data_IF_721261064422
#
_entry.id   IF_721261064422
#
_cell.length_a   1.000
_cell.length_b   1.000
_cell.length_c   1.000
_cell.angle_alpha   90.00
_cell.angle_beta   90.00
_cell.angle_gamma   90.00
#
_symmetry.space_group_name_H-M   'P 1'
#
loop_
_entity.id
_entity.type
_entity.pdbx_description
1 polymer ?
#
# COMPACT_ATOMS: atom_id res chain seq x y z
N UNK A 1 -7.28 41.03 -21.72
CA UNK A 1 -5.50 40.14 -21.07
C UNK A 1 -6.16 39.31 -20.07
N UNK A 2 -6.55 37.82 -20.66
CA UNK A 2 -6.50 37.20 -19.77
C UNK A 2 -5.66 35.97 -19.01
N UNK A 3 -5.01 36.02 -17.82
CA UNK A 3 -4.09 35.00 -17.94
C UNK A 3 -4.99 33.56 -17.47
N UNK A 4 -4.61 32.48 -18.27
CA UNK A 4 -5.29 31.30 -17.56
C UNK A 4 -3.86 31.03 -16.78
N UNK A 5 -4.42 30.29 -15.54
CA UNK A 5 -3.43 29.96 -14.65
C UNK A 5 -3.26 28.50 -15.13
N UNK A 6 -2.33 27.85 -15.80
CA UNK A 6 -1.94 26.70 -16.41
C UNK A 6 -0.71 26.12 -14.98
N UNK A 7 -1.85 25.72 -13.68
CA UNK A 7 -1.13 24.47 -12.91
C UNK A 7 -0.75 23.42 -13.92
N UNK A 8 0.09 23.28 -14.18
CA UNK A 8 0.73 21.67 -14.76
C UNK A 8 0.97 21.18 -14.30
N UNK A 9 0.14 19.95 -13.77
CA UNK A 9 -0.56 18.63 -12.98
C UNK A 9 0.17 17.66 -13.79
N UNK A 10 0.29 16.58 -13.60
CA UNK A 10 1.68 15.27 -14.22
C UNK A 10 0.52 15.41 -14.96
N UNK A 11 1.26 14.65 -15.94
CA UNK A 11 -0.40 14.54 -16.89
C UNK A 11 -0.77 12.71 -16.41
N UNK A 12 -2.16 12.71 -16.53
CA UNK A 12 -2.73 11.24 -15.34
C UNK A 12 -2.28 10.26 -16.59
N UNK A 13 -2.45 8.87 -16.37
CA UNK A 13 -2.12 7.91 -16.89
C UNK A 13 -3.49 7.21 -17.32
N UNK A 14 -3.38 7.44 -18.98
CA UNK A 14 -4.09 6.80 -19.97
C UNK A 14 -4.26 5.32 -20.51
N UNK A 15 -4.83 4.45 -19.81
CA UNK A 15 -4.73 2.98 -20.46
C UNK A 15 -6.01 2.33 -20.07
N UNK A 16 -6.26 0.90 -20.91
CA UNK A 16 -7.67 0.53 -20.54
C UNK A 16 -7.02 -1.26 -20.02
N UNK A 17 -5.78 -1.61 -19.90
CA UNK A 17 -5.20 -2.78 -19.03
C UNK A 17 -4.45 -2.55 -18.21
N UNK A 18 -4.21 -3.00 -17.30
CA UNK A 18 -3.11 -3.69 -16.45
C UNK A 18 -2.30 -4.29 -17.07
N UNK A 19 -0.65 -3.83 -17.11
CA UNK A 19 -0.09 -4.82 -17.55
C UNK A 19 0.70 -5.79 -16.64
N UNK A 20 0.92 -7.22 -17.00
CA UNK A 20 1.58 -8.41 -15.84
C UNK A 20 3.04 -8.20 -16.11
N UNK A 21 3.94 -8.45 -15.36
CA UNK A 21 5.12 -8.21 -15.69
C UNK A 21 5.45 -9.81 -14.86
N UNK A 22 6.98 -10.21 -15.73
CA UNK A 22 7.33 -11.72 -15.11
C UNK A 22 8.57 -10.44 -14.17
N UNK A 23 8.83 -10.99 -12.61
CA UNK A 23 10.00 -10.10 -11.84
C UNK A 23 11.11 -11.40 -11.54
N UNK A 24 10.95 -12.41 -12.47
CA UNK A 24 11.88 -13.72 -12.19
C UNK A 24 12.98 -12.81 -12.14
N UNK A 25 13.21 -12.08 -13.22
CA UNK A 25 14.59 -11.20 -12.71
C UNK A 25 15.51 -10.34 -11.68
N UNK A 26 14.51 -10.20 -10.63
CA UNK A 26 14.97 -9.72 -9.91
C UNK A 26 16.13 -10.27 -8.59
N UNK A 27 15.98 -11.70 -9.03
CA UNK A 27 16.79 -12.38 -8.26
C UNK A 27 18.23 -12.99 -8.95
N UNK A 28 17.86 -12.70 -10.17
CA UNK A 28 19.01 -12.54 -11.45
C UNK A 28 20.20 -12.05 -11.00
N UNK A 29 21.47 -13.05 -11.55
CA UNK A 29 22.97 -12.03 -11.01
C UNK A 29 23.55 -11.35 -12.46
N UNK A 30 22.66 -12.13 -13.40
CA UNK A 30 22.88 -10.61 -14.47
C UNK A 30 22.24 -9.29 -13.88
N UNK A 31 22.86 -8.36 -14.22
CA UNK A 31 22.44 -6.88 -14.41
C UNK A 31 21.80 -6.64 -15.44
N UNK A 32 21.99 -7.24 -16.50
CA UNK A 32 21.18 -6.74 -18.13
C UNK A 32 19.83 -7.28 -17.83
N UNK A 33 20.20 -8.55 -17.41
CA UNK A 33 18.48 -8.65 -17.21
C UNK A 33 17.71 -7.79 -16.23
N UNK A 34 18.28 -7.84 -15.07
CA UNK A 34 17.52 -6.57 -14.07
C UNK A 34 17.38 -5.11 -15.20
N UNK A 35 18.54 -4.84 -15.82
CA UNK A 35 18.05 -3.35 -16.36
C UNK A 35 16.72 -3.72 -17.60
N UNK A 36 16.55 -5.26 -18.16
CA UNK A 36 15.51 -5.26 -18.66
C UNK A 36 14.15 -4.87 -18.18
N UNK A 37 13.94 -5.92 -16.92
CA UNK A 37 13.07 -5.79 -16.15
C UNK A 37 12.88 -4.48 -15.54
N UNK A 38 13.88 -3.43 -15.17
CA UNK A 38 13.68 -2.41 -14.64
C UNK A 38 13.09 -0.88 -15.82
N UNK A 39 12.98 -1.53 -16.85
CA UNK A 39 12.51 -0.78 -18.19
C UNK A 39 10.80 -1.06 -18.28
N UNK A 40 10.50 -2.73 -18.47
CA UNK A 40 9.38 -2.20 -18.13
C UNK A 40 8.75 -1.71 -17.29
N UNK A 41 9.58 -1.83 -15.68
CA UNK A 41 8.61 -1.42 -14.66
C UNK A 41 8.60 0.04 -15.05
N UNK A 42 9.49 0.92 -15.68
CA UNK A 42 9.64 1.89 -15.64
C UNK A 42 8.26 2.23 -16.61
N UNK A 43 8.11 1.83 -17.43
CA UNK A 43 6.81 2.12 -18.70
C UNK A 43 5.60 1.89 -17.55
N UNK A 44 5.60 0.67 -17.10
CA UNK A 44 4.53 0.34 -16.14
C UNK A 44 3.67 1.60 -14.87
N UNK A 45 4.79 2.30 -14.03
CA UNK A 45 5.45 3.14 -13.48
C UNK A 45 4.52 4.56 -13.93
N UNK A 46 4.99 4.41 -15.16
CA UNK A 46 4.81 6.24 -15.55
C UNK A 46 3.46 6.00 -16.53
N UNK A 47 2.82 5.36 -17.09
CA UNK A 47 2.13 4.64 -18.06
C UNK A 47 0.47 4.70 -16.94
N UNK A 48 0.60 3.76 -16.04
CA UNK A 48 -0.11 3.27 -15.27
C UNK A 48 0.09 3.47 -14.01
N UNK A 49 0.48 3.53 -13.17
CA UNK A 49 1.09 3.46 -11.67
C UNK A 49 0.57 2.02 -11.14
N UNK A 50 0.09 1.39 -12.01
CA UNK A 50 -0.57 0.21 -11.36
C UNK A 50 -0.05 -1.08 -12.49
N UNK A 51 -0.02 -2.09 -11.77
CA UNK A 51 1.16 -3.76 -12.50
C UNK A 51 0.87 -4.95 -11.96
N UNK A 52 0.74 -6.38 -12.61
CA UNK A 52 0.63 -7.27 -11.78
C UNK A 52 2.02 -7.99 -11.97
N UNK A 53 2.21 -8.43 -10.75
CA UNK A 53 3.71 -9.11 -10.50
C UNK A 53 3.54 -10.82 -10.93
N UNK A 54 4.19 -11.29 -11.31
CA UNK A 54 4.26 -12.78 -11.46
C UNK A 54 5.37 -12.89 -11.47
N UNK A 55 5.64 -14.75 -10.99
CA UNK A 55 7.48 -15.25 -10.37
C UNK A 55 8.00 -14.37 -9.21
N UNK A 56 7.07 -13.68 -8.37
CA UNK A 56 7.31 -12.68 -6.94
C UNK A 56 8.53 -13.54 -6.22
N UNK A 57 8.51 -15.31 -6.22
CA UNK A 57 8.43 -15.61 -5.41
C UNK A 57 8.61 -16.14 -4.00
N UNK A 58 7.33 -15.49 -3.37
CA UNK A 58 6.26 -15.64 -2.58
C UNK A 58 5.35 -16.96 -2.79
N UNK A 59 5.64 -17.89 -1.70
CA UNK A 59 5.10 -19.55 -2.60
C UNK A 59 3.42 -19.16 -2.13
N UNK A 60 2.65 -19.71 -3.17
CA UNK A 60 1.61 -19.73 -3.00
C UNK A 60 0.58 -20.04 -1.84
N UNK A 61 1.57 -20.90 -1.53
CA UNK A 61 1.03 -22.26 -0.38
C UNK A 61 0.88 -21.43 1.13
N UNK A 62 2.21 -20.06 0.89
CA UNK A 62 2.16 -18.69 2.28
C UNK A 62 0.96 -18.04 2.30
N UNK A 63 0.88 -17.58 0.80
CA UNK A 63 -0.11 -16.55 0.62
C UNK A 63 -1.80 -17.44 0.97
N UNK A 64 -1.78 -18.67 0.18
CA UNK A 64 -2.85 -19.15 1.03
C UNK A 64 -3.02 -19.55 2.49
N UNK A 65 -2.05 -20.22 2.97
CA UNK A 65 -2.37 -20.09 4.67
C UNK A 65 -2.50 -19.02 5.42
N UNK A 66 -2.04 -17.51 4.54
CA UNK A 66 -2.31 -16.53 5.40
C UNK A 66 -4.02 -15.99 5.05
N UNK A 67 -4.49 -16.15 3.72
CA UNK A 67 -5.63 -16.21 3.31
C UNK A 67 -6.52 -17.02 4.38
N UNK A 68 -6.32 -18.07 4.91
CA UNK A 68 -6.97 -18.89 5.46
C UNK A 68 -7.10 -18.45 6.99
N UNK A 69 -5.56 -17.86 7.32
CA UNK A 69 -5.49 -17.24 8.67
C UNK A 69 -6.39 -15.93 8.66
N UNK A 70 -6.59 -15.30 7.74
CA UNK A 70 -7.16 -14.10 7.49
C UNK A 70 -9.62 -14.67 8.14
N UNK A 71 -9.56 -15.55 6.92
CA UNK A 71 -10.91 -16.31 7.40
C UNK A 71 -11.42 -16.45 8.39
N UNK A 72 -9.90 -17.23 9.46
CA UNK A 72 -10.60 -17.73 10.54
C UNK A 72 -10.56 -16.80 11.88
N UNK A 73 -9.66 -15.64 11.63
CA UNK A 73 -9.97 -14.52 12.46
C UNK A 73 -10.59 -14.00 12.39
N UNK A 74 -11.35 -13.33 10.79
CA UNK A 74 -12.70 -12.80 10.89
C UNK A 74 -13.93 -13.48 11.30
N UNK A 75 -13.69 -14.87 11.37
CA UNK A 75 -14.65 -15.66 11.86
C UNK A 75 -15.34 -15.98 13.07
N UNK A 76 -14.04 -15.39 14.52
CA UNK A 76 -14.28 -15.30 15.67
C UNK A 76 -15.44 -14.00 16.13
N UNK A 77 -16.08 -14.89 17.46
CA UNK A 77 -17.16 -13.60 17.65
C UNK A 77 -16.52 -12.16 17.52
N UNK A 78 -17.49 -11.85 17.34
CA UNK A 78 -17.26 -10.03 17.40
C UNK A 78 -16.67 -9.35 19.05
N UNK A 79 -16.68 -10.05 20.08
CA UNK A 79 -16.34 -9.87 21.49
C UNK A 79 -14.97 -10.24 21.71
N UNK A 80 -14.41 -11.44 20.80
CA UNK A 80 -12.88 -11.36 20.97
C UNK A 80 -12.55 -10.67 20.15
N UNK A 81 -12.77 -10.40 18.61
CA UNK A 81 -12.33 -9.67 17.23
C UNK A 81 -11.72 -8.34 18.39
N UNK A 82 -12.73 -7.82 19.08
CA UNK A 82 -12.72 -6.23 19.99
C UNK A 82 -11.40 -6.13 21.30
N UNK A 83 -10.95 -7.17 21.43
CA UNK A 83 -9.99 -7.72 22.17
C UNK A 83 -8.50 -6.97 21.69
N UNK A 84 -8.59 -7.06 20.44
CA UNK A 84 -7.56 -6.52 19.65
C UNK A 84 -7.73 -5.43 19.12
N UNK A 85 -8.69 -4.41 19.48
CA UNK A 85 -9.12 -3.22 18.75
C UNK A 85 -8.22 -1.80 19.32
N UNK A 86 -7.27 -1.96 19.99
CA UNK A 86 -5.69 -1.18 19.92
C UNK A 86 -5.50 -1.14 18.71
N UNK A 87 -4.27 0.28 18.47
CA UNK A 87 -3.55 0.62 17.63
C UNK A 87 -2.97 -0.93 17.20
N UNK A 88 -2.79 -0.73 15.82
CA UNK A 88 -2.51 -2.25 15.07
C UNK A 88 -2.22 -3.59 15.29
N UNK A 89 -4.09 -3.22 15.16
CA UNK A 89 -5.03 -4.80 15.55
C UNK A 89 -6.46 -4.42 14.94
N UNK A 90 -7.45 -4.80 15.46
CA UNK A 90 -8.66 -4.71 14.60
C UNK A 90 -9.57 -4.03 14.74
N UNK A 91 -9.96 -3.30 13.32
CA UNK A 91 -10.71 -2.42 13.39
C UNK A 91 -12.48 -2.93 12.92
N UNK A 92 -13.40 -2.72 13.55
CA UNK A 92 -14.98 -3.11 13.22
C UNK A 92 -14.85 -2.69 11.71
N UNK A 93 -16.10 -3.14 11.30
CA UNK A 93 -17.00 -2.24 10.20
C UNK A 93 -17.47 -1.23 10.48
N UNK A 94 -17.25 -0.25 9.81
CA UNK A 94 -17.60 1.38 9.61
C UNK A 94 -16.59 2.16 10.46
N UNK A 95 -16.10 1.33 11.28
CA UNK A 95 -14.65 2.45 11.96
C UNK A 95 -13.72 3.26 11.14
N UNK A 96 -13.60 2.46 9.90
CA UNK A 96 -12.63 3.61 9.02
C UNK A 96 -14.06 4.35 8.08
N UNK A 97 -13.00 5.81 8.41
CA UNK A 97 -13.82 6.92 7.14
C UNK A 97 -13.78 6.73 5.60
N UNK A 98 -15.17 7.18 5.18
CA UNK A 98 -14.39 6.73 3.70
C UNK A 98 -14.25 8.27 3.32
N UNK A 99 -12.98 8.57 2.58
CA UNK A 99 -11.80 9.72 2.22
C UNK A 99 -13.19 10.41 1.39
N UNK A 100 -13.52 11.83 1.96
CA UNK A 100 -14.10 12.94 1.43
C UNK A 100 -13.25 13.62 0.27
N UNK A 101 -13.38 12.98 -0.64
CA UNK A 101 -12.81 13.31 -1.99
C UNK A 101 -13.67 14.25 -3.24
N UNK A 102 -13.03 15.28 -3.52
CA UNK A 102 -14.22 15.94 -4.65
C UNK A 102 -14.77 15.73 -5.68
N UNK A 103 -14.28 14.08 -5.64
CA UNK A 103 -15.46 13.45 -6.67
C UNK A 103 -16.37 12.20 -5.92
N UNK A 104 -17.25 13.16 -5.42
CA UNK A 104 -18.81 12.22 -4.36
C UNK A 104 -18.95 11.29 -5.77
N UNK A 105 -18.95 9.94 -5.59
CA UNK A 105 -19.40 8.80 -6.13
C UNK A 105 -20.26 9.10 -6.29
N UNK A 106 -21.36 9.42 -7.27
CA UNK A 106 -23.00 9.00 -7.51
C UNK A 106 -23.86 8.40 -7.37
N UNK A 107 -23.43 7.56 -6.17
CA UNK A 107 -23.91 6.54 -5.60
C UNK A 107 -23.94 6.22 -4.09
N UNK A 108 -23.40 7.57 -3.57
CA UNK A 108 -23.50 7.45 -1.96
C UNK A 108 -24.84 7.88 -1.26
N UNK A 109 -25.42 7.18 -1.16
CA UNK A 109 -26.92 7.35 -0.37
C UNK A 109 -26.27 8.10 1.07
N UNK A 110 -27.16 9.46 1.66
CA UNK A 110 -26.68 10.55 2.33
C UNK A 110 -27.18 10.20 3.76
N UNK A 111 -26.58 9.14 3.48
CA UNK A 111 -25.66 8.47 5.36
C UNK A 111 -24.48 8.53 5.40
N UNK A 112 -23.77 9.37 6.63
CA UNK A 112 -22.62 9.35 6.76
C UNK A 112 -22.42 7.78 7.39
N UNK A 113 -22.23 6.77 6.65
CA UNK A 113 -21.87 5.51 7.33
C UNK A 113 -20.37 5.04 6.52
N UNK A 114 -19.48 4.63 7.84
CA UNK A 114 -18.05 4.43 6.92
C UNK A 114 -17.60 3.15 5.98
N UNK A 115 -16.45 2.85 5.68
CA UNK A 115 -16.32 2.21 4.88
C UNK A 115 -16.67 0.49 5.58
N UNK A 116 -17.47 -0.38 4.00
CA UNK A 116 -17.67 -1.60 4.93
C UNK A 116 -16.98 -2.51 4.48
N UNK A 117 -15.84 -2.51 5.69
CA UNK A 117 -14.93 -3.62 5.36
C UNK A 117 -14.61 -3.74 7.28
N UNK A 118 -14.14 -4.31 7.69
CA UNK A 118 -13.10 -4.84 8.69
C UNK A 118 -12.18 -5.08 8.63
N UNK A 119 -10.74 -4.57 9.53
CA UNK A 119 -9.28 -4.83 9.45
C UNK A 119 -8.65 -5.51 10.31
N UNK A 120 -7.55 -5.89 10.18
CA UNK A 120 -6.97 -6.66 11.23
C UNK A 120 -5.33 -6.53 10.82
N UNK A 121 -4.85 -5.14 11.46
CA UNK A 121 -3.67 -4.03 10.74
C UNK A 121 -2.27 -4.39 12.01
N UNK A 122 -1.85 -4.45 10.95
CA UNK A 122 0.05 -4.70 11.52
C UNK A 122 0.73 -3.62 11.50
N UNK A 123 1.82 -3.71 12.12
CA UNK A 123 3.32 -2.96 10.93
C UNK A 123 4.69 -3.50 11.43
N UNK A 124 5.42 -2.82 11.30
CA UNK A 124 6.81 -2.98 11.26
C UNK A 124 7.21 -3.95 12.59
N UNK A 125 7.48 -4.93 12.27
CA UNK A 125 8.19 -5.97 13.53
C UNK A 125 9.58 -6.29 12.72
N UNK A 126 10.22 -6.18 13.99
CA UNK A 126 12.21 -6.49 13.75
C UNK A 126 12.26 -8.17 13.67
N UNK A 127 11.14 -8.78 14.02
CA UNK A 127 11.39 -10.27 14.40
C UNK A 127 11.05 -11.31 12.83
N UNK A 128 9.99 -9.69 12.14
CA UNK A 128 9.51 -10.28 10.47
C UNK A 128 10.79 -9.69 9.33
N UNK A 129 11.85 -9.04 9.71
CA UNK A 129 12.77 -8.59 8.95
C UNK A 129 14.07 -9.55 8.54
N UNK A 130 14.24 -10.14 7.40
CA UNK A 130 14.93 -10.92 7.54
C UNK A 130 17.12 -10.13 7.46
N UNK A 131 16.51 -8.68 7.55
CA UNK A 131 17.85 -8.18 7.41
C UNK A 131 18.20 -7.42 9.19
N UNK A 132 17.59 -7.92 10.04
CA UNK A 132 17.80 -7.28 10.93
C UNK A 132 18.05 -8.72 11.87
N UNK A 133 19.04 -8.33 13.18
CA UNK A 133 19.00 -9.25 14.30
C UNK A 133 17.97 -9.13 15.33
N UNK A 134 17.15 -10.37 16.08
CA UNK A 134 16.31 -10.14 17.04
C UNK A 134 16.37 -9.05 18.19
N UNK A 135 18.03 -8.92 18.09
CA UNK A 135 17.95 -7.99 19.32
C UNK A 135 18.25 -6.54 18.98
N UNK A 136 18.02 -5.95 17.39
CA UNK A 136 18.34 -4.45 17.25
C UNK A 136 16.87 -3.96 18.05
N UNK A 137 17.42 -2.83 18.26
CA UNK A 137 16.58 -1.67 18.55
C UNK A 137 15.34 -1.06 17.40
N UNK A 138 14.54 -0.80 17.26
CA UNK A 138 13.67 0.34 16.72
C UNK A 138 14.36 1.57 16.93
N UNK A 139 14.45 2.68 15.91
CA UNK A 139 15.03 3.81 15.67
C UNK A 139 13.19 4.38 16.59
N UNK A 140 14.15 5.90 17.47
CA UNK A 140 13.20 6.81 18.42
C UNK A 140 11.78 6.95 17.52
N UNK A 141 10.54 6.89 17.65
CA UNK A 141 9.34 6.52 16.98
C UNK A 141 9.05 8.34 17.52
N UNK A 142 9.96 8.88 16.64
CA UNK A 142 9.33 10.95 16.51
C UNK A 142 8.07 11.56 15.95
N UNK A 143 7.60 10.31 15.22
CA UNK A 143 6.64 10.71 14.76
C UNK A 143 5.08 10.03 14.67
N UNK A 144 5.29 9.19 15.75
CA UNK A 144 4.22 8.19 16.48
C UNK A 144 3.49 7.62 15.50
N UNK A 145 3.89 6.25 14.55
CA UNK A 145 3.84 6.02 14.15
C UNK A 145 4.63 3.96 14.04
N UNK A 146 5.28 3.36 15.49
CA UNK A 146 5.21 2.54 15.72
C UNK A 146 4.93 2.20 16.54
N UNK A 147 4.55 0.88 17.11
CA UNK A 147 3.67 0.51 18.07
C UNK A 147 4.18 -1.00 17.83
N UNK A 148 2.91 -1.46 19.31
CA UNK A 148 3.21 -2.93 19.22
C UNK A 148 2.25 -3.76 18.37
N UNK A 149 2.28 -4.51 17.43
CA UNK A 149 0.83 -5.86 16.99
C UNK A 149 0.17 -5.92 17.88
N UNK A 150 -1.21 -6.03 17.77
CA UNK A 150 -1.80 -6.69 18.94
C UNK A 150 -2.05 -8.52 18.22
N UNK A 151 -0.88 -9.21 18.64
CA UNK A 151 -1.27 -10.65 17.88
C UNK A 151 -2.23 -10.89 19.20
N UNK A 152 -2.93 -12.15 18.10
CA UNK A 152 -4.36 -13.53 19.41
C UNK A 152 -3.04 -14.46 19.70
N UNK A 153 -3.43 -14.94 20.55
CA UNK A 153 -2.27 -15.76 21.36
C UNK A 153 -2.38 -17.37 20.59
N UNK A 154 -1.72 -18.18 20.49
CA UNK A 154 -1.82 -19.48 20.20
C UNK A 154 -3.07 -20.62 20.37
N UNK A 155 -3.48 -20.30 21.44
CA UNK A 155 -5.03 -20.86 21.54
C UNK A 155 -6.29 -19.97 21.23
N UNK A 156 -5.90 -19.28 20.90
CA UNK A 156 -7.03 -18.31 20.38
C UNK A 156 -7.27 -18.75 18.89
N UNK A 157 -5.85 -18.60 17.78
CA UNK A 157 -5.61 -19.18 16.70
C UNK A 157 -4.02 -19.29 16.54
N UNK A 158 -3.93 -20.76 16.52
CA UNK A 158 -2.84 -21.45 16.48
C UNK A 158 -1.83 -20.95 14.98
N UNK A 159 -0.78 -20.46 15.14
CA UNK A 159 0.24 -20.35 14.22
C UNK A 159 -0.25 -18.63 13.38
N UNK A 160 -0.99 -18.13 13.83
CA UNK A 160 -1.68 -17.09 13.13
C UNK A 160 -0.89 -15.74 12.80
N UNK A 161 0.38 -15.68 14.17
CA UNK A 161 1.32 -14.71 14.09
C UNK A 161 2.41 -14.96 13.22
N UNK A 162 2.93 -16.68 13.45
CA UNK A 162 3.62 -17.39 12.94
C UNK A 162 3.53 -17.05 11.25
N UNK A 163 2.42 -17.78 10.87
CA UNK A 163 2.25 -17.36 9.30
C UNK A 163 1.75 -15.85 8.94
N UNK A 164 1.95 -14.89 9.57
CA UNK A 164 1.65 -13.73 9.29
C UNK A 164 2.98 -13.01 9.02
N UNK A 165 4.01 -13.18 10.70
CA UNK A 165 5.30 -13.15 10.28
C UNK A 165 6.32 -13.30 9.06
N UNK A 166 6.22 -14.45 8.72
CA UNK A 166 6.58 -15.01 7.69
C UNK A 166 6.37 -14.22 6.34
N UNK A 167 5.16 -14.44 6.11
CA UNK A 167 4.69 -13.47 5.07
C UNK A 167 5.03 -12.37 4.66
N UNK A 168 5.19 -11.55 6.01
CA UNK A 168 5.70 -10.01 6.01
C UNK A 168 6.99 -10.36 5.68
N UNK A 169 7.69 -11.13 5.97
CA UNK A 169 9.82 -11.62 5.89
C UNK A 169 9.78 -11.49 4.29
N UNK A 170 8.70 -12.44 3.67
CA UNK A 170 9.14 -12.43 2.06
C UNK A 170 8.78 -11.37 1.62
N UNK A 171 7.77 -10.95 1.66
CA UNK A 171 6.95 -9.50 1.55
C UNK A 171 8.12 -8.08 1.29
N UNK A 172 8.66 -8.62 2.78
CA UNK A 172 10.02 -7.13 3.01
C UNK A 172 10.91 -7.75 2.13
N UNK A 173 11.04 -8.69 1.58
CA UNK A 173 12.76 -9.26 0.71
C UNK A 173 12.77 -8.69 -1.03
N UNK A 174 11.02 -9.04 -0.86
CA UNK A 174 10.65 -8.55 -2.43
C UNK A 174 10.32 -7.13 -2.81
N UNK A 175 9.84 -6.27 -1.73
CA UNK A 175 9.80 -5.11 -1.69
C UNK A 175 11.10 -4.34 -1.54
N UNK A 176 12.42 -4.99 -1.18
CA UNK A 176 13.43 -4.14 -1.25
C UNK A 176 14.22 -4.56 -2.34
N UNK A 177 13.62 -5.72 -3.18
CA UNK A 177 13.86 -5.98 -4.58
C UNK A 177 13.28 -5.28 -5.64
N UNK A 178 11.88 -4.69 -5.25
CA UNK A 178 11.68 -3.70 -6.24
C UNK A 178 11.99 -1.93 -5.76
N UNK A 179 12.52 -1.58 -4.93
CA UNK A 179 12.67 -0.68 -4.53
C UNK A 179 14.14 -0.61 -5.56
N UNK A 180 15.24 -1.26 -5.49
CA UNK A 180 16.30 -1.80 -5.97
C UNK A 180 16.26 -1.38 -7.66
N UNK A 181 14.83 -2.49 -8.32
CA UNK A 181 14.67 -1.95 -9.49
C UNK A 181 13.56 -0.81 -10.00
N UNK A 182 13.21 -0.08 -8.90
CA UNK A 182 12.84 1.56 -9.59
C UNK A 182 13.82 2.40 -9.05
N UNK A 183 14.89 1.73 -8.48
CA UNK A 183 15.99 2.40 -8.58
C UNK A 183 16.55 2.59 -9.94
N UNK A 184 16.98 1.37 -10.84
CA UNK A 184 17.36 1.13 -11.63
C UNK A 184 16.90 1.44 -12.77
N UNK A 185 15.48 1.92 -13.03
CA UNK A 185 14.28 2.28 -13.73
C UNK A 185 14.58 3.40 -13.95
N UNK A 186 15.28 4.42 -12.86
CA UNK A 186 15.24 6.03 -12.90
C UNK A 186 16.78 6.43 -13.51
N UNK A 187 17.59 5.10 -14.07
CA UNK A 187 18.89 5.57 -14.12
C UNK A 187 19.76 5.64 -12.92
N UNK A 188 19.75 5.61 -11.68
CA UNK A 188 20.26 5.64 -10.89
C UNK A 188 21.03 4.26 -10.21
N UNK A 189 21.97 4.38 -9.26
CA UNK A 189 22.92 3.27 -8.97
C UNK A 189 21.28 2.12 -8.11
N UNK A 190 22.38 0.88 -8.44
CA UNK A 190 20.51 -0.28 -7.92
C UNK A 190 20.70 -0.25 -6.75
N UNK A 191 21.26 0.22 -5.40
CA UNK A 191 21.11 0.28 -4.12
C UNK A 191 21.09 1.75 -3.63
N UNK A 192 20.89 2.63 -4.78
CA UNK A 192 20.34 3.83 -4.15
C UNK A 192 19.66 4.23 -3.10
N UNK A 193 18.36 3.59 -2.94
CA UNK A 193 17.55 3.44 -1.98
C UNK A 193 17.57 2.76 -0.45
N UNK A 194 18.70 1.59 -0.52
CA UNK A 194 19.06 1.01 0.46
C UNK A 194 19.63 1.44 1.48
N UNK A 195 19.57 2.55 1.85
CA UNK A 195 20.39 3.63 3.03
C UNK A 195 19.34 3.68 3.63
N UNK A 196 17.94 3.92 3.14
CA UNK A 196 16.73 4.59 3.58
C UNK A 196 15.81 2.90 3.88
N UNK A 197 15.97 1.56 4.21
CA UNK A 197 14.99 1.05 4.48
C UNK A 197 15.95 0.04 5.81
N UNK A 198 16.46 0.50 6.21
CA UNK A 198 17.05 0.09 7.32
C UNK A 198 15.47 -0.40 8.68
N UNK A 199 14.77 0.40 8.89
CA UNK A 199 13.77 0.13 9.92
C UNK A 199 12.61 0.51 9.03
N UNK A 200 12.25 0.07 7.46
CA UNK A 200 11.32 0.97 6.45
C UNK A 200 9.86 1.08 7.28
N UNK A 201 9.48 2.00 6.95
CA UNK A 201 8.02 2.72 7.07
C UNK A 201 6.95 1.19 6.77
N UNK A 202 6.26 0.62 7.16
CA UNK A 202 5.84 -0.68 6.88
C UNK A 202 4.13 -1.20 7.68
N UNK A 203 3.40 -0.92 6.67
CA UNK A 203 2.02 -1.33 7.30
C UNK A 203 1.30 -2.21 6.33
N UNK A 204 0.70 -3.52 6.89
CA UNK A 204 0.09 -4.84 6.23
C UNK A 204 -1.47 -4.99 6.83
N UNK A 205 -2.30 -4.75 6.21
CA UNK A 205 -4.00 -5.15 6.44
C UNK A 205 -4.39 -5.92 6.32
N UNK A 206 -4.93 -6.83 6.64
CA UNK A 206 -6.21 -7.99 6.49
C UNK A 206 -6.85 -7.31 6.62
N UNK A 207 -7.96 -7.47 4.89
CA UNK A 207 -9.10 -6.74 4.57
C UNK A 207 -9.86 -7.70 4.54
N UNK A 208 -11.75 -7.55 5.56
CA UNK A 208 -12.33 -8.74 5.20
C UNK A 208 -13.41 -7.60 4.70
N UNK A 209 -14.23 -7.50 3.53
CA UNK A 209 -15.40 -7.50 2.69
C UNK A 209 -16.57 -8.07 2.84
N UNK A 210 -17.79 -7.62 3.95
CA UNK A 210 -18.76 -8.54 3.97
C UNK A 210 -19.78 -8.39 2.59
N UNK A 211 -20.38 -9.81 2.18
CA UNK A 211 -21.13 -9.83 1.54
C UNK A 211 -22.27 -9.00 1.33
N UNK A 212 -22.15 -8.23 0.05
CA UNK A 212 -23.18 -7.43 -0.57
C UNK A 212 -24.45 -7.10 -1.13
N UNK A 213 -25.52 -6.86 -0.91
CA UNK A 213 -26.77 -7.45 -1.67
C UNK A 213 -26.65 -6.54 -2.68
N UNK A 214 -27.31 -7.23 -3.47
CA UNK A 214 -27.13 -7.51 -4.84
C UNK A 214 -27.78 -6.33 -5.63
N UNK A 215 -28.74 -5.64 -5.30
CA UNK A 215 -30.40 -4.70 -5.59
C UNK A 215 -29.75 -3.46 -5.11
N UNK A 216 -29.63 -2.46 -5.72
CA UNK A 216 -29.88 -1.11 -6.10
C UNK A 216 -28.95 -0.29 -4.83
N UNK A 217 -28.53 -0.13 -4.39
CA UNK A 217 -27.32 0.33 -3.71
C UNK A 217 -25.74 -0.17 -3.65
N UNK A 218 -25.27 0.51 -4.33
CA UNK A 218 -23.49 0.44 -4.85
C UNK A 218 -23.00 1.06 -3.64
N UNK A 219 -22.60 0.22 -2.80
CA UNK A 219 -22.02 0.40 -1.41
C UNK A 219 -20.74 0.82 -1.81
N UNK A 220 -19.68 1.75 -1.66
CA UNK A 220 -17.70 1.70 -1.69
C UNK A 220 -17.43 1.05 -0.57
N UNK A 221 -16.69 -0.55 -0.66
CA UNK A 221 -16.12 -1.14 -0.01
C UNK A 221 -15.13 -0.49 0.57
N UNK A 222 -14.12 0.45 -0.14
CA UNK A 222 -13.07 1.51 0.13
C UNK A 222 -13.21 2.48 -0.77
N UNK A 223 -13.38 3.48 -0.44
CA UNK A 223 -13.33 4.77 -1.29
C UNK A 223 -12.63 5.51 -2.56
N UNK A 224 -12.71 6.02 -3.45
CA UNK A 224 -11.39 6.65 -4.23
C UNK A 224 -10.62 7.41 -3.11
N UNK A 225 -9.09 6.75 -3.26
CA UNK A 225 -7.77 6.96 -2.85
C UNK A 225 -6.49 6.74 -3.55
N UNK A 226 -5.27 7.41 -3.00
CA UNK A 226 -3.96 7.05 -3.35
C UNK A 226 -3.24 6.96 -2.13
N UNK A 227 -2.53 5.47 -2.44
CA UNK A 227 -1.56 5.55 -1.03
C UNK A 227 -0.93 6.05 -0.55
N UNK A 228 0.16 6.26 0.47
CA UNK A 228 0.30 7.29 1.53
C UNK A 228 2.31 6.79 1.12
N UNK A 229 2.66 5.84 0.97
CA UNK A 229 3.92 5.07 1.52
C UNK A 229 4.68 5.39 0.07
N UNK A 230 6.01 4.23 -0.26
CA UNK A 230 6.32 4.42 -1.74
C UNK A 230 5.70 4.06 -2.37
N UNK A 231 4.99 2.50 -2.41
CA UNK A 231 4.38 1.47 -3.35
C UNK A 231 3.54 0.50 -1.92
N UNK A 232 2.60 -0.52 -2.96
CA UNK A 232 2.26 -0.98 -1.79
C UNK A 232 1.90 -2.39 -3.08
N UNK A 233 2.05 -3.84 -2.30
CA UNK A 233 1.64 -5.15 -2.94
C UNK A 233 0.71 -5.58 -2.22
N UNK A 234 -0.20 -5.92 -3.12
CA UNK A 234 -1.37 -6.59 -2.76
C UNK A 234 -1.99 -7.54 -3.16
N UNK A 235 -2.04 -8.63 -2.39
CA UNK A 235 -2.35 -9.74 -2.25
C UNK A 235 -4.23 -10.07 -2.49
N UNK A 236 -4.59 -10.09 -3.40
CA UNK A 236 -5.88 -10.39 -3.91
C UNK A 236 -7.07 -12.07 -3.81
N UNK A 237 -8.16 -11.90 -2.88
CA UNK A 237 -8.85 -13.50 -3.03
C UNK A 237 -9.24 -13.56 -5.44
N UNK A 238 -10.28 -14.12 -5.24
CA UNK A 238 -10.57 -14.27 -6.38
C UNK A 238 -11.83 -13.49 -7.17
N UNK A 239 -12.16 -12.38 -5.84
CA UNK A 239 -13.57 -11.20 -5.82
C UNK A 239 -13.21 -9.93 -6.97
N UNK A 240 -13.41 -9.81 -8.17
CA UNK A 240 -12.82 -8.44 -8.66
C UNK A 240 -14.00 -7.29 -7.91
N UNK A 241 -13.31 -7.15 -7.00
CA UNK A 241 -13.59 -5.79 -6.70
C UNK A 241 -12.64 -4.46 -6.95
N UNK A 242 -11.27 -4.34 -6.92
CA UNK A 242 -10.16 -3.40 -7.63
C UNK A 242 -10.82 -2.84 -8.97
N UNK A 243 -10.75 -1.35 -8.37
CA UNK A 243 -10.60 -0.81 -9.86
C UNK A 243 -9.45 0.52 -10.02
N UNK A 244 -8.90 0.92 -10.75
CA UNK A 244 -7.99 2.03 -10.73
C UNK A 244 -8.40 2.76 -11.82
N UNK A 245 -8.34 4.14 -11.44
CA UNK A 245 -9.07 5.56 -12.53
C UNK A 245 -7.54 5.84 -13.55
N UNK A 246 -8.08 5.49 -14.73
CA UNK A 246 -7.35 6.37 -15.72
C UNK A 246 -7.86 7.61 -15.91
N UNK A 247 -6.65 8.54 -17.14
CA UNK A 247 -6.75 10.03 -17.32
C UNK A 247 -7.68 10.44 -17.51
N UNK A 248 -9.13 9.76 -18.58
CA UNK A 248 -10.18 9.86 -18.98
C UNK A 248 -11.10 9.91 -17.70
N UNK A 249 -11.12 9.17 -16.16
CA UNK A 249 -11.46 9.67 -15.46
C UNK A 249 -12.53 8.16 -15.42
N UNK A 250 -12.16 7.33 -16.44
CA UNK A 250 -13.37 5.88 -16.56
C UNK A 250 -12.37 5.20 -15.23
N UNK A 251 -13.10 3.57 -14.63
CA UNK A 251 -12.82 2.76 -13.91
C UNK A 251 -12.25 1.50 -14.67
N UNK A 252 -10.65 1.51 -14.63
CA UNK A 252 -10.66 0.16 -15.17
C UNK A 252 -10.55 -1.27 -13.59
N UNK A 253 -11.13 -2.15 -14.08
CA UNK A 253 -11.22 -3.31 -13.29
C UNK A 253 -10.00 -4.08 -13.21
N UNK A 254 -9.61 -4.29 -12.08
CA UNK A 254 -8.14 -4.71 -11.59
C UNK A 254 -8.75 -6.38 -11.27
N UNK A 255 -8.72 -7.22 -12.25
CA UNK A 255 -9.41 -8.62 -11.63
C UNK A 255 -8.56 -9.43 -10.58
N UNK A 256 -8.90 -10.34 -10.53
CA UNK A 256 -7.58 -11.47 -9.46
C UNK A 256 -6.87 -12.47 -10.82
N UNK A 257 -6.00 -12.38 -10.78
CA UNK A 257 -4.76 -13.13 -11.41
C UNK A 257 -3.95 -14.40 -10.84
N UNK A 258 -4.48 -15.41 -10.52
CA UNK A 258 -3.66 -16.42 -9.86
C UNK A 258 -2.14 -16.19 -9.89
N UNK A 259 -1.27 -16.70 -8.41
CA UNK A 259 -0.55 -16.45 -8.99
C UNK A 259 0.92 -15.52 -9.62
N UNK A 260 -0.13 -14.18 -8.74
CA UNK A 260 0.02 -12.85 -9.22
C UNK A 260 0.10 -11.87 -8.13
N UNK A 261 0.79 -10.72 -7.66
CA UNK A 261 0.12 -9.73 -6.46
C UNK A 261 0.39 -8.53 -7.96
N UNK A 262 -0.67 -7.57 -7.11
CA UNK A 262 -1.30 -6.29 -7.63
C UNK A 262 0.18 -5.35 -7.51
N UNK A 263 1.02 -4.05 -7.98
CA UNK A 263 1.82 -3.32 -7.26
C UNK A 263 1.39 -2.06 -7.78
N UNK A 264 0.75 -1.02 -6.95
CA UNK A 264 0.85 0.36 -7.29
C UNK A 264 1.63 1.16 -6.77
N UNK A 265 2.27 2.44 -7.67
CA UNK A 265 3.19 3.07 -6.93
C UNK A 265 1.86 4.47 -5.86
N UNK A 266 3.01 5.26 -4.92
CA UNK A 266 2.07 5.75 -3.79
C UNK A 266 2.53 7.17 -3.80
N UNK A 267 1.99 7.85 -2.48
CA UNK A 267 2.71 9.27 -3.22
C UNK A 267 4.13 9.65 -2.88
N UNK A 268 4.12 9.01 -1.74
CA UNK A 268 5.90 9.45 -1.71
C UNK A 268 6.96 9.14 -2.52
N UNK A 269 6.74 7.76 -3.52
CA UNK A 269 7.40 8.02 -4.70
C UNK A 269 7.51 8.56 -5.72
N UNK A 270 5.99 8.08 -5.81
CA UNK A 270 5.22 9.36 -7.09
C UNK A 270 6.14 11.04 -6.92
N UNK A 271 5.97 11.79 -5.27
CA UNK A 271 6.65 12.86 -5.32
C UNK A 271 8.17 12.95 -5.17
N UNK A 272 8.90 11.61 -4.81
CA UNK A 272 10.53 11.64 -5.24
C UNK A 272 10.66 11.68 -6.33
N UNK A 273 10.02 10.61 -7.36
CA UNK A 273 10.31 10.79 -8.85
C UNK A 273 9.81 12.00 -9.90
N UNK A 274 9.38 13.28 -8.99
CA UNK A 274 8.80 14.51 -9.59
C UNK A 274 7.72 14.10 -10.26
N UNK A 275 6.55 13.59 -9.78
CA UNK A 275 5.12 12.92 -10.34
C UNK A 275 5.48 11.99 -11.34
N UNK A 276 7.05 11.71 -11.82
CA UNK A 276 6.94 10.65 -12.76
C UNK A 276 6.27 9.66 -13.01
N UNK A 277 6.86 8.83 -11.40
CA UNK A 277 5.83 7.84 -11.68
C UNK A 277 4.83 8.02 -10.91
N UNK A 278 3.22 7.27 -11.29
CA UNK A 278 1.94 7.64 -11.15
C UNK A 278 1.65 7.16 -10.22
N UNK A 279 0.91 7.76 -8.91
CA UNK A 279 0.60 7.32 -7.91
C UNK A 279 -1.27 7.39 -8.51
N UNK A 280 -1.66 6.86 -8.63
CA UNK A 280 -3.31 6.49 -9.16
C UNK A 280 -4.31 5.79 -8.39
N UNK A 281 -4.97 6.64 -8.89
CA UNK A 281 -6.49 6.88 -8.09
C UNK A 281 -7.29 5.21 -7.67
N UNK A 282 -7.93 4.73 -6.61
CA UNK A 282 -8.16 3.40 -7.24
C UNK A 282 -9.11 3.38 -6.12
N UNK A 283 -10.45 2.19 -5.73
CA UNK A 283 -10.91 2.16 -5.08
C UNK A 283 -11.91 0.26 -5.32
N UNK A 284 -12.25 -0.20 -4.40
CA UNK A 284 -13.00 -1.05 -3.76
C UNK A 284 -14.47 -1.34 -4.18
N UNK A 285 -15.29 -1.93 -5.06
CA UNK A 285 -16.34 -1.89 -5.32
C UNK A 285 -16.99 -3.40 -5.59
N UNK A 286 -17.61 -4.08 -4.51
CA UNK A 286 -17.63 -5.75 -4.30
C UNK A 286 -19.12 -5.47 -4.99
N UNK A 287 -19.52 -6.04 -6.81
CA UNK A 287 -20.73 -6.38 -7.45
C UNK A 287 -21.33 -7.54 -7.18
N UNK A 288 -20.67 -8.67 -6.65
CA UNK A 288 -20.61 -10.25 -6.84
C UNK A 288 -21.79 -10.90 -5.88
N UNK A 289 -21.80 -10.04 -4.43
CA UNK A 289 -22.54 -10.25 -3.94
C UNK A 289 -21.97 -11.70 -2.58
N UNK A 290 -20.43 -12.07 -3.05
CA UNK A 290 -19.66 -12.79 -2.02
C UNK A 290 -19.29 -12.21 -1.55
N UNK A 291 -18.21 -12.69 0.07
CA UNK A 291 -17.49 -12.12 0.55
C UNK A 291 -15.93 -11.81 0.24
N UNK A 292 -15.24 -11.07 0.48
CA UNK A 292 -13.75 -10.35 0.17
C UNK A 292 -12.77 -10.78 0.81
N UNK A 293 -11.52 -10.77 0.27
CA UNK A 293 -10.19 -10.73 1.55
C UNK A 293 -9.14 -10.21 0.35
N UNK A 294 -8.73 -9.42 1.14
CA UNK A 294 -7.22 -8.63 0.24
C UNK A 294 -6.32 -8.50 1.49
N UNK A 295 -5.21 -8.62 1.56
CA UNK A 295 -3.99 -8.20 2.14
C UNK A 295 -2.67 -7.37 1.36
N UNK A 296 -3.25 -5.85 1.62
CA UNK A 296 -2.26 -4.71 0.74
C UNK A 296 -1.56 -4.75 1.50
N UNK A 297 0.40 -4.82 1.50
CA UNK A 297 1.01 -4.52 2.21
C UNK A 297 1.91 -3.35 1.61
N UNK A 298 1.81 -2.54 2.83
CA UNK A 298 1.99 -1.08 2.26
C UNK A 298 4.10 -0.86 2.47
N UNK A 299 4.82 -0.83 1.62
CA UNK A 299 5.98 -0.43 1.98
C UNK A 299 6.25 1.00 1.49
N UNK A 300 7.36 1.49 2.68
CA UNK A 300 8.21 2.79 3.14
C UNK A 300 9.42 2.90 3.04
N UNK A 301 9.83 4.00 3.67
CA UNK A 301 11.11 4.11 3.81
C UNK A 301 11.42 4.24 5.33
N UNK A 302 12.54 4.47 6.33
CA UNK A 302 12.68 4.45 7.10
C UNK A 302 12.03 6.22 7.81
N UNK A 303 11.31 6.51 8.75
CA UNK A 303 10.44 7.62 9.22
C UNK A 303 11.25 8.75 8.92
N UNK A 304 12.36 8.29 9.62
CA UNK A 304 13.50 9.79 9.69
C UNK A 304 13.92 10.05 8.03
N UNK A 305 13.98 9.33 6.73
CA UNK A 305 14.43 9.49 5.84
C UNK A 305 13.53 10.83 5.38
N UNK A 306 14.63 12.07 4.60
CA UNK A 306 14.26 13.18 3.95
C UNK A 306 13.80 12.94 2.37
N UNK A 307 12.67 12.84 2.07
CA UNK A 307 12.16 12.59 0.76
C UNK A 307 12.31 14.04 -0.01
N UNK A 308 13.42 14.19 -1.03
CA UNK A 308 13.44 14.88 -1.82
C UNK A 308 13.31 14.98 -3.57
N UNK A 309 12.56 15.54 -4.17
CA UNK A 309 12.72 15.30 -5.27
C UNK A 309 13.98 15.07 -6.34
N UNK A 310 13.82 13.57 -6.75
CA UNK A 310 15.53 12.96 -7.27
C UNK A 310 16.07 14.15 -8.28
N UNK A 311 17.66 14.67 -8.31
CA UNK A 311 17.85 15.84 -9.17
C UNK A 311 17.62 15.51 -10.46
N UNK A 312 17.83 13.77 -11.08
CA UNK A 312 17.55 13.58 -12.56
C UNK A 312 16.12 13.45 -12.78
N UNK A 313 15.26 13.63 -11.59
CA UNK A 313 13.87 13.82 -11.53
C UNK A 313 13.64 15.52 -12.55
N UNK A 314 14.36 16.26 -12.52
CA UNK A 314 14.58 17.96 -12.29
C UNK A 314 14.82 18.33 -13.72
N UNK A 315 14.07 19.48 -14.22
CA UNK A 315 15.07 20.42 -15.12
C UNK A 315 14.58 21.78 -15.24
N UNK A 316 15.05 22.21 -16.03
CA UNK A 316 14.25 23.89 -16.40
C UNK A 316 12.69 24.18 -16.22
N UNK A 317 12.28 23.21 -17.36
CA UNK A 317 10.96 22.90 -17.82
C UNK A 317 10.46 22.01 -16.49
N UNK A 318 10.96 21.45 -16.01
CA UNK A 318 10.05 20.57 -14.70
C UNK A 318 10.50 20.44 -13.46
N UNK A 319 10.30 21.88 -12.66
CA UNK A 319 11.39 21.95 -10.89
C UNK A 319 10.48 21.04 -10.14
N UNK A 320 10.94 20.90 -8.85
CA UNK A 320 10.62 20.14 -7.89
C UNK A 320 9.55 20.49 -7.68
N UNK A 321 8.08 19.29 -7.45
CA UNK A 321 6.78 19.23 -7.48
C UNK A 321 6.48 19.63 -6.01
N UNK A 322 7.50 19.31 -4.92
CA UNK A 322 7.35 19.65 -3.25
C UNK A 322 9.03 20.01 -3.35
N UNK A 323 8.41 20.59 -1.65
CA UNK A 323 9.95 20.75 -0.84
C UNK A 323 10.35 19.75 0.11
N UNK A 324 11.70 19.57 0.07
CA UNK A 324 12.01 18.18 1.04
C UNK A 324 11.12 17.75 2.34
N UNK A 325 10.71 16.85 2.61
CA UNK A 325 9.78 16.68 3.97
C UNK A 325 10.77 15.36 4.50
N UNK A 326 10.11 14.90 5.68
CA UNK A 326 10.44 13.73 6.26
C UNK A 326 9.06 12.73 6.08
N UNK A 327 9.64 11.50 5.85
CA UNK A 327 8.33 10.60 5.47
C UNK A 327 7.82 10.28 6.89
N UNK A 328 7.62 10.10 7.87
CA UNK A 328 7.22 9.79 8.56
C UNK A 328 6.29 11.03 9.18
N UNK A 329 7.09 12.49 8.71
CA UNK A 329 5.72 13.30 8.86
C UNK A 329 4.87 13.41 7.93
N UNK A 330 5.34 13.19 6.44
CA UNK A 330 3.89 12.96 5.79
C UNK A 330 3.10 11.68 5.75
N UNK A 331 3.59 10.56 5.82
CA UNK A 331 2.80 9.12 6.56
C UNK A 331 1.34 9.96 7.33
N UNK A 332 2.42 10.18 8.63
CA UNK A 332 1.27 10.69 10.18
C UNK A 332 0.27 12.06 9.54
N UNK A 333 1.08 12.80 8.39
CA UNK A 333 -0.15 13.77 8.05
C UNK A 333 -1.47 12.85 6.99
N UNK A 334 -0.95 11.96 6.34
CA UNK A 334 -2.48 11.21 5.84
C UNK A 334 -2.73 10.49 6.92
N UNK A 335 -2.48 9.96 7.71
CA UNK A 335 -3.28 9.05 8.82
C UNK A 335 -4.11 9.95 9.38
N UNK A 336 -3.72 11.22 9.92
CA UNK A 336 -4.38 12.10 10.84
C UNK A 336 -5.60 12.58 9.52
N UNK A 337 -5.73 12.41 8.59
CA UNK A 337 -6.72 12.96 7.58
C UNK A 337 -7.85 11.89 7.49
N UNK A 338 -7.40 10.25 7.61
CA UNK A 338 -7.94 9.32 7.26
C UNK A 338 -8.58 8.62 8.08
N UNK A 339 -7.95 8.77 10.02
CA UNK A 339 -8.32 8.15 11.20
C UNK A 339 -8.58 9.09 12.07
N UNK A 340 -9.50 9.50 12.95
CA UNK A 340 -9.95 10.03 13.99
C UNK A 340 -8.69 10.23 15.08
N UNK A 341 -8.02 8.72 15.25
CA UNK A 341 -6.89 8.55 16.26
C UNK A 341 -5.66 9.27 16.11
N UNK A 342 -5.48 9.85 15.39
CA UNK A 342 -4.21 10.39 14.02
C UNK A 342 -4.68 11.62 14.45
N UNK A 343 -5.13 12.12 14.76
CA UNK A 343 -5.42 13.73 14.67
C UNK A 343 -5.05 14.85 15.80
N UNK A 344 -4.79 13.88 16.70
CA UNK A 344 -3.55 14.61 17.99
C UNK A 344 -2.11 15.12 17.81
N UNK A 345 -1.50 15.95 17.79
CA UNK A 345 -0.03 16.37 17.86
C UNK A 345 1.08 15.12 18.16
N UNK A 346 1.64 15.16 17.63
CA UNK A 346 2.62 13.75 18.02
C UNK A 346 3.16 14.08 19.83
N UNK A 347 3.14 13.11 20.76
CA UNK A 347 3.20 13.61 22.24
C UNK A 347 4.69 13.95 22.11
N UNK A 348 5.13 15.16 22.66
CA UNK A 348 5.84 15.69 22.92
C UNK A 348 6.95 15.37 24.27
N UNK A 349 7.11 13.84 23.91
CA UNK A 349 8.44 13.19 24.95
C UNK A 349 9.21 13.99 24.91
N UNK A 350 9.15 14.98 25.58
CA UNK A 350 10.25 15.70 25.64
C UNK A 350 11.11 14.83 27.20
N UNK A 351 12.46 15.31 26.83
CA UNK A 351 13.86 14.02 27.60
C UNK A 351 13.72 14.08 29.28
#
# INVERSE_FOLDING_TARGET
MEQRDQSKGSPKADFENIPIIDVAPLKSPDREARQKLAAEIYDACTQVGFFYIKNHGISDELIDALHEAAHQFFALPEEQKMEYSKYRGFMPVYAEEIPTGDDRSEHTVETATGALLESFDIGYEILADPQRAPDDVLPPDTYDLYGDNQWPSDEVLPKFRETYLLYCAEALTLCRRLMRSFALSLRLDEGFFDPAMNFPGVTSRILHYPPQPVEGEVRDGLGAHTDYECFTILSQDNVPALQVRNARGEWVVAPPIPGTLVVNIADCLSKWTNETFKSTVHRVINLTGQERYSIPFFFGVDYNTTVSVLPNCISDDRPACVKPFKAGEFVRAQLAKTYVAYSEQPSTKIE
#
